data_IF_108976312351
#
_entry.id   IF_108976312351
#
_cell.length_a   1.000
_cell.length_b   1.000
_cell.length_c   1.000
_cell.angle_alpha   90.00
_cell.angle_beta   90.00
_cell.angle_gamma   90.00
#
_symmetry.space_group_name_H-M   'P 1'
#
loop_
_entity.id
_entity.type
_entity.pdbx_description
1 polymer ?
#
# COMPACT_ATOMS: atom_id res chain seq x y z
N UNK A 1 -18.93 15.83 -15.96
CA UNK A 1 -17.71 16.13 -15.16
C UNK A 1 -16.77 14.52 -15.42
N UNK A 2 -15.80 14.49 -15.70
CA UNK A 2 -14.83 13.28 -16.04
C UNK A 2 -14.36 13.34 -14.85
N UNK A 3 -14.91 12.37 -14.14
CA UNK A 3 -13.99 12.18 -12.89
C UNK A 3 -12.65 11.38 -12.91
N UNK A 4 -11.32 12.36 -13.30
CA UNK A 4 -10.00 11.64 -12.97
C UNK A 4 -9.84 10.56 -11.87
N UNK A 5 -10.21 9.71 -12.31
CA UNK A 5 -9.47 8.39 -11.75
C UNK A 5 -8.22 8.02 -11.96
N UNK A 6 -7.05 8.15 -10.90
CA UNK A 6 -6.45 7.65 -10.60
C UNK A 6 -6.04 6.17 -10.17
N UNK A 7 -5.94 5.85 -11.12
CA UNK A 7 -6.22 4.02 -11.15
C UNK A 7 -4.42 3.43 -11.12
N UNK A 8 -4.09 3.46 -9.60
CA UNK A 8 -2.45 3.75 -9.53
C UNK A 8 -1.86 2.60 -10.15
N UNK A 9 -1.25 2.84 -11.09
CA UNK A 9 -0.31 1.50 -11.46
C UNK A 9 0.83 1.12 -9.96
N UNK A 10 0.90 -0.50 -10.42
CA UNK A 10 1.56 -1.44 -9.37
C UNK A 10 2.40 -0.64 -8.35
N UNK A 11 2.38 -0.49 -7.23
CA UNK A 11 3.59 0.63 -6.15
C UNK A 11 4.54 -0.71 -6.31
N UNK A 12 5.63 -0.17 -6.22
CA UNK A 12 6.92 -1.29 -5.60
C UNK A 12 7.80 -0.53 -4.84
N UNK A 13 7.96 -1.45 -3.85
CA UNK A 13 9.20 -1.16 -2.48
C UNK A 13 10.05 -1.96 -2.82
N UNK A 14 11.31 -0.96 -2.57
CA UNK A 14 12.43 -1.87 -2.54
C UNK A 14 12.90 -1.77 -0.95
N UNK A 15 13.74 -3.04 -0.33
CA UNK A 15 14.51 -2.96 0.85
C UNK A 15 15.75 -3.42 0.48
N UNK A 16 16.88 -2.71 0.91
CA UNK A 16 18.17 -3.45 0.06
C UNK A 16 18.85 -3.42 1.61
N UNK A 17 19.72 -4.62 1.83
CA UNK A 17 20.14 -4.94 2.82
C UNK A 17 21.65 -5.88 2.46
N UNK A 18 22.69 -6.36 3.69
CA UNK A 18 24.00 -6.64 3.50
C UNK A 18 24.08 -8.13 2.59
N UNK A 19 22.57 -8.68 2.60
CA UNK A 19 23.21 -10.37 1.74
C UNK A 19 22.22 -10.24 0.44
N UNK A 20 21.18 -8.46 0.21
CA UNK A 20 20.44 -8.61 -1.15
C UNK A 20 19.72 -7.88 -1.00
N UNK A 21 18.13 -7.91 -1.26
CA UNK A 21 17.13 -7.02 -1.58
C UNK A 21 16.00 -7.68 -1.58
N UNK A 22 14.76 -7.13 -0.96
CA UNK A 22 13.40 -7.73 -0.73
C UNK A 22 12.98 -6.65 -1.47
N UNK A 23 11.68 -6.93 -2.50
CA UNK A 23 10.47 -6.35 -2.98
C UNK A 23 9.38 -6.22 -2.75
N UNK A 24 8.54 -5.36 -2.27
CA UNK A 24 7.08 -5.70 -2.43
C UNK A 24 6.51 -4.85 -3.36
N UNK A 25 6.02 -5.98 -4.03
CA UNK A 25 4.86 -4.80 -4.82
C UNK A 25 2.93 -4.63 -4.41
N UNK A 26 2.49 -3.51 -4.42
CA UNK A 26 0.85 -3.56 -4.24
C UNK A 26 0.55 -2.78 -5.42
N UNK A 27 -0.85 -3.70 -5.88
CA UNK A 27 -1.52 -2.98 -6.41
C UNK A 27 -2.88 -3.29 -6.09
N UNK A 28 -3.69 -1.80 -6.59
CA UNK A 28 -5.46 -2.10 -6.13
C UNK A 28 -5.87 -2.56 -7.64
N UNK A 29 -6.57 -3.90 -6.99
CA UNK A 29 -7.67 -4.51 -8.27
C UNK A 29 -9.02 -3.62 -8.18
N UNK A 30 -9.68 -3.93 -8.94
CA UNK A 30 -11.20 -4.10 -9.11
C UNK A 30 -11.73 -4.82 -7.55
N UNK A 31 -11.26 -5.82 -7.16
CA UNK A 31 -11.53 -6.80 -6.45
C UNK A 31 -10.93 -6.80 -4.50
N UNK A 32 -9.94 -5.83 -4.99
CA UNK A 32 -9.24 -5.66 -3.72
C UNK A 32 -8.15 -4.91 -3.88
N UNK A 33 -7.01 -4.93 -2.82
CA UNK A 33 -5.34 -5.08 -2.76
C UNK A 33 -4.88 -6.47 -3.09
N UNK A 34 -3.96 -6.15 -4.26
CA UNK A 34 -3.02 -7.37 -4.36
C UNK A 34 -1.70 -7.29 -2.75
N UNK A 35 -1.05 -8.08 -2.74
CA UNK A 35 0.38 -7.80 -2.14
C UNK A 35 1.39 -8.98 -2.38
N UNK A 36 2.27 -8.55 -3.27
CA UNK A 36 3.35 -9.94 -3.41
C UNK A 36 4.94 -9.24 -3.01
N UNK A 37 5.42 -10.63 -2.03
CA UNK A 37 6.57 -10.23 -2.19
C UNK A 37 7.97 -10.98 -3.04
N UNK A 38 9.22 -10.51 -2.71
CA UNK A 38 9.86 -11.23 -3.05
C UNK A 38 11.49 -11.17 -3.02
N UNK A 39 12.14 -12.28 -2.94
CA UNK A 39 13.94 -11.60 -3.23
C UNK A 39 14.33 -12.17 -4.09
N UNK A 40 13.23 -12.19 -5.55
CA UNK A 40 14.08 -12.32 -6.77
C UNK A 40 13.15 -11.36 -7.71
N UNK A 41 13.87 -10.34 -8.09
CA UNK A 41 13.08 -9.18 -9.14
C UNK A 41 12.36 -10.33 -10.60
N UNK A 42 12.86 -12.00 -10.14
CA UNK A 42 12.20 -12.36 -12.11
C UNK A 42 11.19 -13.57 -11.10
N UNK A 43 11.11 -13.24 -9.47
CA UNK A 43 9.77 -14.37 -8.98
C UNK A 43 8.98 -13.94 -8.04
N UNK A 44 7.65 -13.25 -8.36
CA UNK A 44 6.80 -13.05 -7.13
C UNK A 44 6.04 -14.44 -6.84
N UNK A 45 6.35 -14.04 -5.60
CA UNK A 45 5.42 -15.01 -4.66
C UNK A 45 3.91 -14.28 -4.59
N UNK A 46 3.04 -14.85 -4.98
CA UNK A 46 1.60 -14.38 -4.34
C UNK A 46 1.36 -14.61 -2.71
N UNK A 47 1.66 -13.59 -1.74
CA UNK A 47 1.58 -13.91 -0.50
C UNK A 47 0.35 -13.52 0.09
N UNK A 48 -0.52 -12.30 0.09
CA UNK A 48 -1.93 -11.90 0.60
C UNK A 48 -3.01 -11.07 -0.76
N UNK A 49 -4.02 -11.73 -0.39
CA UNK A 49 -4.90 -10.78 -1.23
C UNK A 49 -5.90 -10.44 0.02
N UNK A 50 -6.00 -8.92 -0.04
CA UNK A 50 -7.24 -8.29 0.83
C UNK A 50 -8.49 -7.83 -0.16
N UNK A 51 -9.43 -8.54 0.30
CA UNK A 51 -10.84 -8.28 -0.70
C UNK A 51 -11.34 -6.60 -0.38
N UNK A 52 -12.02 -5.98 -1.41
CA UNK A 52 -12.44 -4.80 -1.34
C UNK A 52 -13.20 -4.10 0.00
N UNK A 53 -13.66 -5.09 0.30
CA UNK A 53 -14.59 -4.41 1.73
C UNK A 53 -13.45 -4.19 3.01
N UNK A 54 -12.90 -5.45 3.01
CA UNK A 54 -11.72 -5.20 4.01
C UNK A 54 -10.53 -4.29 3.86
N UNK A 55 -10.22 -4.11 2.25
CA UNK A 55 -9.28 -3.33 2.15
C UNK A 55 -10.00 -1.70 2.41
N UNK A 56 -11.40 -1.63 2.13
CA UNK A 56 -11.49 0.11 2.40
C UNK A 56 -12.27 0.04 3.69
N UNK A 57 -12.24 -1.00 5.03
CA UNK A 57 -11.43 -0.32 6.18
C UNK A 57 -10.77 -0.43 6.99
N UNK A 58 -9.65 -1.15 6.11
CA UNK A 58 -8.06 -0.70 6.74
C UNK A 58 -7.74 0.78 5.88
N UNK A 59 -8.17 1.23 4.87
CA UNK A 59 -8.76 2.57 4.53
C UNK A 59 -8.44 3.62 5.12
N UNK A 60 -9.73 3.51 5.95
CA UNK A 60 -10.47 4.11 6.82
C UNK A 60 -9.75 4.37 8.23
N UNK A 61 -9.19 3.04 8.84
CA UNK A 61 -8.14 3.35 9.68
C UNK A 61 -7.19 4.43 9.39
N UNK A 62 -6.51 4.20 8.40
CA UNK A 62 -5.41 4.39 7.83
C UNK A 62 -5.86 6.17 7.61
N UNK A 63 -6.67 6.63 7.37
CA UNK A 63 -7.04 7.87 7.11
C UNK A 63 -7.08 8.72 8.20
N UNK A 64 -8.50 8.16 9.24
CA UNK A 64 -8.42 8.92 10.06
C UNK A 64 -7.21 8.68 11.68
N UNK A 65 -6.50 7.82 10.99
CA UNK A 65 -5.39 7.63 11.80
C UNK A 65 -4.13 8.89 11.78
N UNK A 66 -3.88 8.76 10.31
CA UNK A 66 -2.62 9.92 9.32
C UNK A 66 -3.51 11.16 10.27
N UNK A 67 -5.19 11.59 10.46
CA UNK A 67 -5.54 12.55 10.43
C UNK A 67 -5.35 12.89 11.60
N UNK A 68 -5.12 12.08 13.04
CA UNK A 68 -4.87 12.69 14.57
C UNK A 68 -3.17 12.63 14.62
N UNK A 69 -2.36 12.12 14.48
CA UNK A 69 -0.72 12.59 14.28
C UNK A 69 -0.91 14.01 13.85
N UNK A 70 -1.48 14.70 12.82
CA UNK A 70 -0.85 15.94 12.06
C UNK A 70 -1.89 16.95 12.99
N UNK A 71 -2.90 17.17 14.00
CA UNK A 71 -3.70 17.50 14.80
C UNK A 71 -2.34 17.64 15.96
N UNK A 72 -2.39 16.55 16.67
CA UNK A 72 -0.88 16.93 17.65
C UNK A 72 -0.12 17.62 17.15
N UNK A 73 0.62 17.97 15.99
CA UNK A 73 1.58 18.74 15.63
C UNK A 73 1.62 19.89 15.67
N UNK A 74 0.10 20.53 14.95
CA UNK A 74 -0.30 22.11 15.29
C UNK A 74 -0.54 22.46 16.58
N UNK A 75 -0.65 21.64 17.52
CA UNK A 75 -0.94 22.41 19.14
C UNK A 75 0.07 22.89 19.74
N UNK A 76 1.10 22.11 19.14
CA UNK A 76 2.46 22.30 19.84
C UNK A 76 3.42 23.39 19.34
N UNK A 77 2.92 23.83 18.75
CA UNK A 77 3.45 25.36 17.99
C UNK A 77 2.67 27.22 18.42
#
# INVERSE_FOLDING_TARGET
MKSNRVVTERVKYVHEHACGSNTMYIEQTKEGVLIQTTDDSNNTQHDFDIDKKDWELIKMIIDNFVDSDYEEAKVAN
#
